data_IF_762252270430
#
_entry.id   IF_762252270430
#
_cell.length_a   1.000
_cell.length_b   1.000
_cell.length_c   1.000
_cell.angle_alpha   90.00
_cell.angle_beta   90.00
_cell.angle_gamma   90.00
#
_symmetry.space_group_name_H-M   'P 1'
#
loop_
_entity.id
_entity.type
_entity.pdbx_description
1 polymer ?
#
# COMPACT_ATOMS: atom_id res chain seq x y z
N UNK A 1 31.21 -0.99 96.06
CA UNK A 1 30.93 0.32 95.98
C UNK A 1 30.83 0.51 94.98
N UNK A 2 29.21 0.60 94.29
CA UNK A 2 28.52 1.98 94.55
C UNK A 2 28.77 2.69 92.50
N UNK A 3 28.06 2.57 91.98
CA UNK A 3 26.04 2.90 91.99
C UNK A 3 25.75 2.58 90.72
N UNK A 4 24.16 2.62 90.61
CA UNK A 4 23.80 2.51 89.82
C UNK A 4 23.22 3.27 88.72
N UNK A 5 22.48 3.05 87.86
CA UNK A 5 21.47 3.24 87.07
C UNK A 5 20.65 2.56 85.90
N UNK A 6 19.48 3.08 85.98
CA UNK A 6 18.38 2.04 85.61
C UNK A 6 17.44 3.20 84.53
N UNK A 7 16.58 2.37 83.73
CA UNK A 7 15.64 2.53 82.90
C UNK A 7 15.92 3.47 81.05
N UNK A 8 15.36 3.55 80.48
CA UNK A 8 13.77 3.43 79.88
C UNK A 8 13.70 2.60 78.56
N UNK A 9 12.79 1.79 78.62
CA UNK A 9 11.82 1.51 77.34
C UNK A 9 11.05 2.70 76.91
N UNK A 10 10.87 3.12 75.41
CA UNK A 10 9.84 3.85 75.40
C UNK A 10 10.00 3.56 73.26
N UNK A 11 8.59 3.26 72.78
CA UNK A 11 8.49 3.40 71.67
C UNK A 11 8.05 4.01 70.66
N UNK A 12 9.10 4.68 69.24
CA UNK A 12 8.05 5.64 68.77
C UNK A 12 7.22 5.36 67.91
N UNK A 13 6.23 5.84 67.55
CA UNK A 13 5.55 6.05 66.97
C UNK A 13 5.89 6.29 65.37
N UNK A 14 5.50 5.01 64.22
CA UNK A 14 5.24 6.40 62.88
C UNK A 14 4.57 7.57 62.28
N UNK A 15 5.03 8.42 62.19
CA UNK A 15 4.35 9.26 61.25
C UNK A 15 4.31 8.68 60.08
N UNK A 16 2.75 8.92 59.69
CA UNK A 16 2.14 9.12 58.11
C UNK A 16 2.23 10.04 57.65
N UNK A 17 2.91 10.58 57.40
CA UNK A 17 3.29 12.06 55.95
C UNK A 17 2.50 11.46 54.76
N UNK A 18 1.20 11.72 54.56
CA UNK A 18 0.13 11.76 53.64
C UNK A 18 0.70 13.01 52.60
N UNK A 19 1.80 12.05 51.88
CA UNK A 19 2.07 12.46 50.33
C UNK A 19 0.31 12.71 49.46
N UNK A 20 -0.44 13.96 49.39
CA UNK A 20 -0.83 14.10 48.32
C UNK A 20 -0.30 14.19 47.14
N UNK A 21 -0.14 12.98 46.46
CA UNK A 21 0.29 12.40 45.05
C UNK A 21 -0.90 13.27 44.14
N UNK A 22 -0.37 14.93 43.38
CA UNK A 22 -0.99 15.41 42.56
C UNK A 22 -0.64 14.23 41.58
N UNK A 23 -1.97 13.74 41.18
CA UNK A 23 -1.54 12.40 39.70
C UNK A 23 -2.36 13.88 38.61
N UNK A 24 -1.12 13.57 38.04
CA UNK A 24 -1.68 14.23 36.67
C UNK A 24 -2.49 13.66 35.93
N UNK A 25 -3.81 14.42 35.41
CA UNK A 25 -4.99 14.17 35.52
C UNK A 25 -4.07 14.24 33.47
N UNK A 26 -4.14 12.61 32.86
CA UNK A 26 -3.79 12.70 31.82
C UNK A 26 -4.93 12.73 30.76
N UNK A 27 -4.97 13.88 30.35
CA UNK A 27 -6.37 14.56 29.59
C UNK A 27 -6.87 13.20 28.46
N UNK A 28 -7.84 12.69 28.55
CA UNK A 28 -8.12 11.75 27.17
C UNK A 28 -7.84 12.75 25.99
N UNK A 29 -6.72 11.87 25.55
CA UNK A 29 -6.66 12.14 24.02
C UNK A 29 -8.05 12.14 23.35
N UNK A 30 -9.02 12.70 22.81
CA UNK A 30 -10.35 12.72 22.26
C UNK A 30 -9.97 11.79 20.94
N UNK A 31 -10.97 10.51 21.07
CA UNK A 31 -10.82 8.82 20.22
C UNK A 31 -11.46 9.86 18.75
N UNK A 32 -10.06 10.03 17.92
CA UNK A 32 -9.92 10.39 16.73
C UNK A 32 -10.93 9.21 16.10
N UNK A 33 -11.92 9.80 15.07
CA UNK A 33 -12.98 8.55 14.34
C UNK A 33 -12.37 8.31 13.39
N UNK A 34 -12.05 6.77 13.30
CA UNK A 34 -11.66 6.67 11.83
C UNK A 34 -12.22 7.38 10.51
N UNK A 35 -11.52 8.08 9.57
CA UNK A 35 -12.58 7.89 8.29
C UNK A 35 -12.12 6.86 6.81
N UNK A 36 -11.49 5.90 6.86
CA UNK A 36 -10.70 5.17 6.21
C UNK A 36 -11.96 3.78 6.85
N UNK A 37 -12.74 3.22 6.46
CA UNK A 37 -13.51 1.97 6.22
C UNK A 37 -12.72 0.75 5.99
N UNK A 38 -12.76 -0.47 6.81
CA UNK A 38 -12.68 -1.99 6.22
C UNK A 38 -13.49 -2.04 5.95
N UNK A 39 -13.73 -3.50 5.54
CA UNK A 39 -14.61 -4.34 5.44
C UNK A 39 -15.84 -5.02 6.26
N UNK A 40 -16.30 -4.28 7.26
CA UNK A 40 -17.01 -4.93 8.23
C UNK A 40 -18.15 -5.84 7.72
N UNK A 41 -18.16 -6.90 8.64
CA UNK A 41 -17.09 -7.57 10.02
C UNK A 41 -15.87 -8.13 9.44
N UNK A 42 -15.56 -7.88 8.53
CA UNK A 42 -14.05 -8.64 7.81
C UNK A 42 -12.79 -8.27 8.38
N UNK A 43 -11.72 -8.67 9.09
CA UNK A 43 -10.96 -8.72 9.18
C UNK A 43 -9.46 -8.30 8.05
N UNK A 44 -8.76 -7.34 8.14
CA UNK A 44 -8.31 -7.06 6.85
C UNK A 44 -7.79 -8.19 6.52
N UNK A 45 -7.24 -8.23 5.21
CA UNK A 45 -6.81 -9.68 4.10
C UNK A 45 -5.16 -9.61 4.32
N UNK A 46 -5.00 -11.37 4.50
CA UNK A 46 -3.79 -11.78 4.35
C UNK A 46 -2.92 -11.46 5.26
N UNK A 47 -1.90 -11.18 4.90
CA UNK A 47 -0.63 -10.63 5.77
C UNK A 47 -1.14 -9.34 6.68
N UNK A 48 -2.07 -8.69 6.10
CA UNK A 48 -2.53 -7.35 6.57
C UNK A 48 -3.26 -7.79 7.81
N UNK A 49 -3.92 -9.12 8.05
CA UNK A 49 -4.64 -9.61 9.08
C UNK A 49 -3.90 -9.20 10.66
N UNK A 50 -2.27 -9.97 10.01
CA UNK A 50 -1.33 -10.03 11.30
C UNK A 50 -0.67 -8.76 11.98
N UNK A 51 -0.88 -8.17 11.28
CA UNK A 51 -0.01 -6.89 11.38
C UNK A 51 -0.73 -5.61 11.96
N UNK A 52 -0.55 -6.23 13.40
CA UNK A 52 -1.78 -5.31 14.36
C UNK A 52 -2.81 -4.44 14.30
N UNK A 53 -3.39 -4.81 13.23
CA UNK A 53 -4.66 -3.88 12.85
C UNK A 53 -4.36 -2.55 13.17
N UNK A 54 -3.41 -2.10 13.05
CA UNK A 54 -3.03 -0.61 13.93
C UNK A 54 -3.56 0.62 12.88
N UNK A 55 -4.08 1.34 12.59
CA UNK A 55 -4.78 2.47 11.86
C UNK A 55 -2.98 3.41 11.63
N UNK A 56 -3.12 3.90 10.69
CA UNK A 56 -1.59 4.70 10.39
C UNK A 56 -2.34 5.89 10.34
N UNK A 57 -2.10 7.16 10.30
CA UNK A 57 -1.94 8.55 10.62
C UNK A 57 -3.31 9.37 9.30
N UNK A 58 -2.97 8.73 8.50
CA UNK A 58 -3.64 8.85 6.82
C UNK A 58 -4.88 8.05 7.19
N UNK A 59 -5.56 6.68 7.57
CA UNK A 59 -6.69 6.37 8.21
C UNK A 59 -7.80 7.32 8.84
N UNK A 60 -7.23 8.11 9.52
CA UNK A 60 -7.89 9.54 10.67
C UNK A 60 -8.35 10.37 9.62
N UNK A 61 -7.34 10.46 8.43
CA UNK A 61 -7.57 11.68 7.86
C UNK A 61 -7.98 11.64 6.38
N UNK A 62 -8.09 10.70 5.70
CA UNK A 62 -8.91 10.61 4.54
C UNK A 62 -9.63 9.04 4.49
N UNK A 63 -10.40 9.22 4.02
CA UNK A 63 -11.77 7.96 4.01
C UNK A 63 -11.25 7.70 2.60
N UNK A 64 -12.51 6.52 2.32
CA UNK A 64 -11.72 5.45 1.18
C UNK A 64 -12.02 5.89 -0.23
N UNK A 65 -13.36 7.19 -0.73
CA UNK A 65 -12.86 7.93 -1.38
C UNK A 65 -11.96 8.94 -1.87
N UNK A 66 -11.04 9.31 -0.98
CA UNK A 66 -10.34 10.48 -1.21
C UNK A 66 -11.30 11.41 -1.35
N UNK A 67 -10.34 12.53 -2.37
CA UNK A 67 -11.01 14.39 -2.02
C UNK A 67 -11.02 14.37 -3.63
N UNK A 68 -11.53 13.31 -4.33
CA UNK A 68 -11.99 14.09 -5.93
C UNK A 68 -12.98 14.32 -6.09
N UNK A 69 -13.27 15.59 -7.42
CA UNK A 69 -14.42 16.16 -7.36
C UNK A 69 -15.87 15.50 -8.49
N UNK A 70 -15.54 13.81 -8.96
CA UNK A 70 -16.30 13.79 -9.42
C UNK A 70 -16.72 12.03 -9.41
N UNK A 71 -18.15 11.42 -9.13
CA UNK A 71 -18.45 10.52 -8.75
C UNK A 71 -17.99 8.98 -9.80
N UNK A 72 -17.42 9.25 -10.63
CA UNK A 72 -16.78 7.98 -11.29
C UNK A 72 -15.46 8.08 -10.82
N UNK A 73 -14.28 9.22 -10.56
CA UNK A 73 -13.62 9.08 -9.55
C UNK A 73 -13.67 8.99 -8.23
N UNK A 74 -14.46 9.08 -7.60
CA UNK A 74 -15.10 8.72 -6.04
C UNK A 74 -15.13 6.94 -6.24
N UNK A 75 -15.68 6.49 -7.23
CA UNK A 75 -15.96 5.01 -7.24
C UNK A 75 -14.77 4.43 -7.26
N UNK A 76 -14.04 4.54 -8.11
CA UNK A 76 -12.70 4.67 -8.71
C UNK A 76 -11.88 4.71 -7.03
N UNK A 77 -11.99 5.44 -6.58
CA UNK A 77 -11.01 5.18 -5.38
C UNK A 77 -11.56 5.05 -4.23
N UNK A 78 -12.54 4.57 -4.08
CA UNK A 78 -13.19 3.10 -3.65
C UNK A 78 -13.21 2.36 -3.79
N UNK A 79 -13.07 1.57 -4.83
CA UNK A 79 -12.05 0.41 -5.10
C UNK A 79 -11.02 0.53 -5.06
N UNK A 80 -10.04 1.65 -5.21
CA UNK A 80 -8.49 1.44 -4.92
C UNK A 80 -7.78 0.82 -3.98
N UNK A 81 -8.99 1.77 -2.61
CA UNK A 81 -9.19 1.65 -1.37
C UNK A 81 -10.11 0.66 -0.91
N UNK A 82 -10.16 -0.37 -1.37
CA UNK A 82 -10.95 -1.36 -0.74
C UNK A 82 -10.13 -2.88 -0.63
N UNK A 83 -10.37 -3.11 0.68
CA UNK A 83 -9.54 -4.47 1.16
C UNK A 83 -11.04 -5.51 1.65
N UNK A 84 -11.83 -5.79 0.42
CA UNK A 84 -13.15 -6.44 1.18
C UNK A 84 -12.53 -7.72 -0.11
N UNK A 85 -11.87 -7.64 -1.11
CA UNK A 85 -11.98 -9.00 -2.20
C UNK A 85 -11.89 -10.34 -1.08
N UNK A 86 -12.73 -11.40 -1.85
CA UNK A 86 -12.77 -12.31 -0.84
C UNK A 86 -11.36 -13.46 -1.44
N UNK A 87 -10.84 -13.58 -0.10
CA UNK A 87 -9.53 -14.35 -0.32
C UNK A 87 -9.77 -16.04 -0.59
N UNK A 88 -10.72 -16.36 -0.36
CA UNK A 88 -10.76 -18.03 0.04
C UNK A 88 -10.41 -18.49 -1.27
N UNK A 89 -10.98 -17.69 -2.43
CA UNK A 89 -10.41 -18.54 -3.94
C UNK A 89 -9.14 -16.94 -4.56
N UNK A 90 -7.63 -16.98 -4.00
CA UNK A 90 -6.80 -16.61 -5.49
C UNK A 90 -6.31 -16.46 -6.64
N UNK A 91 -7.30 -15.96 -7.67
CA UNK A 91 -7.00 -16.78 -8.92
C UNK A 91 -5.43 -15.97 -9.20
N UNK A 92 -4.81 -16.97 -9.55
CA UNK A 92 -2.92 -16.74 -10.31
C UNK A 92 -3.21 -15.91 -11.67
N UNK A 93 -2.50 -15.00 -12.09
CA UNK A 93 -2.47 -14.09 -13.29
C UNK A 93 -0.77 -13.88 -13.78
N UNK A 94 -0.98 -13.94 -14.79
CA UNK A 94 -0.12 -13.54 -15.48
C UNK A 94 0.15 -12.47 -16.24
N UNK A 95 1.01 -11.85 -16.90
CA UNK A 95 1.03 -10.75 -17.45
C UNK A 95 0.43 -10.92 -19.24
N UNK A 96 0.36 -12.30 -19.60
CA UNK A 96 -0.74 -12.39 -20.71
C UNK A 96 -2.12 -12.14 -20.38
N UNK A 97 -2.34 -13.25 -19.04
CA UNK A 97 -3.14 -12.87 -18.65
C UNK A 97 -4.41 -11.56 -18.55
N UNK A 98 -3.65 -10.36 -17.94
CA UNK A 98 -3.91 -9.24 -17.68
C UNK A 98 -3.74 -8.71 -19.06
N UNK A 99 -3.08 -8.78 -20.03
CA UNK A 99 -2.98 -8.42 -21.37
C UNK A 99 -4.30 -8.82 -21.91
N UNK A 100 -4.47 -9.66 -22.09
CA UNK A 100 -5.85 -10.11 -22.83
C UNK A 100 -7.12 -9.82 -22.03
N UNK A 101 -7.27 -9.11 -20.85
CA UNK A 101 -8.12 -8.64 -20.14
C UNK A 101 -8.38 -6.98 -20.36
N UNK A 102 -6.94 -6.43 -20.81
CA UNK A 102 -7.15 -5.30 -21.06
C UNK A 102 -7.71 -5.24 -23.03
N UNK A 103 -7.29 -6.53 -23.92
CA UNK A 103 -7.60 -6.67 -24.87
C UNK A 103 -9.02 -6.34 -25.11
N UNK A 104 -9.85 -7.13 -24.30
CA UNK A 104 -11.24 -7.54 -23.82
C UNK A 104 -11.55 -6.23 -23.80
N UNK A 105 -11.70 -5.13 -22.54
CA UNK A 105 -11.68 -4.39 -21.91
C UNK A 105 -12.15 -3.12 -23.34
N UNK A 106 -10.32 -3.16 -24.30
CA UNK A 106 -10.72 -1.94 -25.08
C UNK A 106 -11.44 -2.14 -25.65
N UNK A 107 -12.42 -3.13 -26.15
CA UNK A 107 -13.40 -3.34 -27.19
C UNK A 107 -15.00 -3.47 -26.21
N UNK A 108 -14.92 -3.11 -25.02
CA UNK A 108 -16.19 -3.07 -24.25
C UNK A 108 -16.84 -1.43 -24.52
N UNK A 109 -18.10 -1.42 -25.29
CA UNK A 109 -18.61 -0.48 -25.29
C UNK A 109 -19.06 0.30 -23.88
N UNK A 110 -18.72 1.63 -23.54
CA UNK A 110 -19.05 2.25 -22.42
C UNK A 110 -17.93 2.27 -21.38
N UNK A 111 -16.56 1.67 -21.97
CA UNK A 111 -15.80 1.82 -20.51
C UNK A 111 -14.48 3.06 -21.86
N UNK A 112 -14.44 4.28 -21.50
CA UNK A 112 -13.74 4.99 -22.04
C UNK A 112 -12.47 4.94 -21.57
N UNK A 113 -11.33 5.22 -22.52
CA UNK A 113 -9.70 5.84 -22.10
C UNK A 113 -9.39 6.60 -21.56
N UNK A 114 -8.81 6.25 -20.51
CA UNK A 114 -8.31 7.88 -19.46
C UNK A 114 -9.44 8.27 -18.71
N UNK A 115 -10.15 7.98 -18.92
CA UNK A 115 -11.62 8.57 -17.68
C UNK A 115 -12.18 7.61 -16.69
N UNK A 116 -12.44 7.12 -15.98
CA UNK A 116 -12.70 5.99 -14.92
C UNK A 116 -14.39 5.89 -15.68
N UNK A 117 -14.79 4.78 -15.96
CA UNK A 117 -16.55 4.54 -16.38
C UNK A 117 -17.09 4.95 -14.97
N UNK A 118 -18.54 5.70 -16.00
CA UNK A 118 -19.01 6.23 -14.83
C UNK A 118 -19.66 5.29 -14.23
N UNK A 119 -19.94 3.68 -14.71
CA UNK A 119 -20.38 2.67 -14.07
C UNK A 119 -19.38 1.36 -14.58
N UNK A 120 -18.87 0.97 -13.00
CA UNK A 120 -17.82 -0.71 -12.76
C UNK A 120 -18.12 -1.90 -13.36
N UNK A 121 -19.92 -2.14 -13.67
CA UNK A 121 -20.51 -3.09 -13.44
C UNK A 121 -19.83 -4.07 -14.44
N UNK A 122 -19.59 -3.45 -15.94
CA UNK A 122 -18.84 -4.09 -17.05
C UNK A 122 -17.56 -4.71 -16.95
N UNK A 123 -17.04 -4.43 -15.80
CA UNK A 123 -15.68 -4.80 -15.21
C UNK A 123 -15.90 -6.15 -14.53
N UNK A 124 -17.27 -7.19 -14.47
CA UNK A 124 -17.25 -7.86 -13.57
C UNK A 124 -17.56 -9.13 -15.24
N UNK A 125 -17.31 -10.43 -14.35
CA UNK A 125 -17.77 -11.44 -14.64
C UNK A 125 -16.71 -11.43 -16.00
N UNK A 126 -15.68 -10.90 -16.50
CA UNK A 126 -15.08 -10.72 -18.16
C UNK A 126 -14.43 -11.86 -18.60
N UNK A 127 -15.04 -12.73 -19.46
CA UNK A 127 -14.52 -14.37 -19.63
C UNK A 127 -13.16 -14.07 -20.62
N UNK A 128 -12.20 -14.59 -20.65
CA UNK A 128 -11.03 -14.58 -21.45
C UNK A 128 -11.19 -15.93 -22.72
N UNK A 129 -10.51 -15.86 -23.67
CA UNK A 129 -10.69 -16.90 -24.12
C UNK A 129 -10.50 -18.02 -24.12
N UNK A 130 -9.32 -18.27 -23.06
CA UNK A 130 -8.92 -19.55 -22.53
C UNK A 130 -10.35 -20.06 -21.07
N UNK A 131 -11.43 -19.19 -21.17
CA UNK A 131 -12.32 -19.39 -20.16
C UNK A 131 -12.16 -19.30 -18.89
N UNK A 132 -11.05 -18.18 -18.69
CA UNK A 132 -11.20 -17.99 -17.21
C UNK A 132 -11.93 -16.64 -17.04
N UNK A 133 -12.66 -16.67 -15.84
CA UNK A 133 -13.20 -15.12 -15.83
C UNK A 133 -12.68 -14.57 -14.91
N UNK A 134 -12.50 -13.12 -14.65
CA UNK A 134 -12.03 -12.32 -14.22
C UNK A 134 -13.26 -10.90 -14.00
N UNK A 135 -13.07 -10.36 -12.52
CA UNK A 135 -13.82 -9.61 -12.25
C UNK A 135 -13.00 -8.21 -11.34
N UNK A 136 -13.33 -6.88 -11.82
CA UNK A 136 -12.66 -6.16 -10.52
C UNK A 136 -13.06 -6.66 -9.35
N UNK A 137 -12.59 -6.62 -8.65
CA UNK A 137 -12.88 -7.24 -6.77
C UNK A 137 -12.32 -8.35 -6.80
N UNK A 138 -11.76 -9.24 -7.71
CA UNK A 138 -11.37 -10.47 -7.67
C UNK A 138 -9.61 -10.45 -6.45
N UNK A 139 -9.67 -11.34 -5.79
CA UNK A 139 -8.51 -11.42 -5.09
C UNK A 139 -7.33 -12.25 -6.37
N UNK A 140 -5.94 -11.84 -7.09
CA UNK A 140 -5.30 -12.21 -7.30
C UNK A 140 -3.99 -12.53 -7.04
N UNK A 141 -3.45 -13.41 -7.73
CA UNK A 141 -2.03 -13.33 -7.03
C UNK A 141 -0.89 -13.42 -8.80
N UNK A 142 0.07 -12.18 -8.47
CA UNK A 142 0.89 -12.72 -9.70
C UNK A 142 2.32 -12.72 -9.09
N UNK A 143 3.26 -13.78 -9.85
CA UNK A 143 4.57 -13.88 -9.31
C UNK A 143 4.96 -13.61 -10.61
N UNK A 144 6.55 -12.56 -10.08
CA UNK A 144 7.70 -12.06 -10.92
C UNK A 144 9.05 -11.65 -10.24
N UNK A 145 9.68 -10.11 -11.05
CA UNK A 145 10.43 -9.63 -10.72
C UNK A 145 10.60 -8.21 -10.50
N UNK A 146 10.62 -7.90 -9.55
CA UNK A 146 10.60 -6.11 -9.74
C UNK A 146 11.54 -5.41 -11.00
N UNK A 147 11.17 -4.67 -11.63
CA UNK A 147 11.86 -3.63 -12.24
C UNK A 147 11.84 -2.51 -11.67
N UNK A 148 10.97 -1.82 -11.05
CA UNK A 148 10.99 -0.76 -10.39
C UNK A 148 9.96 -0.49 -9.45
N UNK A 149 10.09 0.33 -8.27
CA UNK A 149 9.23 0.33 -6.91
C UNK A 149 9.93 1.45 -6.90
N UNK A 150 8.92 2.52 -6.37
CA UNK A 150 8.79 3.76 -5.84
C UNK A 150 7.69 4.04 -5.53
N UNK A 151 7.94 5.29 -3.82
CA UNK A 151 6.96 5.73 -3.59
C UNK A 151 6.26 7.29 -4.31
N UNK A 152 4.65 6.91 -5.08
CA UNK A 152 4.07 8.10 -5.79
C UNK A 152 4.11 8.88 -5.56
N UNK A 153 4.03 9.80 -6.75
CA UNK A 153 3.39 11.47 -6.57
C UNK A 153 4.04 12.20 -4.93
N UNK A 154 5.50 11.45 -5.04
CA UNK A 154 6.33 12.40 -3.70
C UNK A 154 7.46 13.22 -4.84
N UNK A 155 7.73 14.37 -3.98
CA UNK A 155 9.20 15.08 -4.85
C UNK A 155 10.54 14.73 -4.26
N UNK A 156 11.19 14.78 -5.28
CA UNK A 156 12.93 13.71 -4.46
C UNK A 156 13.26 14.60 -3.76
N UNK A 157 13.11 16.16 -4.13
CA UNK A 157 14.09 17.25 -3.22
C UNK A 157 12.86 17.55 -1.88
N UNK A 158 11.84 17.65 -2.01
CA UNK A 158 10.77 18.68 -1.26
C UNK A 158 9.23 17.66 -0.88
N UNK A 159 9.74 16.43 -0.32
CA UNK A 159 8.94 15.12 -0.23
C UNK A 159 7.29 15.93 0.32
N UNK A 160 7.54 16.89 1.57
CA UNK A 160 6.33 17.33 2.31
C UNK A 160 5.78 18.45 1.59
N UNK A 161 6.17 18.99 1.03
CA UNK A 161 5.93 20.75 0.29
C UNK A 161 6.11 20.95 -1.15
N UNK A 162 6.38 19.86 -1.62
CA UNK A 162 6.24 19.81 -3.27
C UNK A 162 5.30 18.48 -3.29
N UNK A 163 5.07 18.14 -5.06
CA UNK A 163 4.49 16.66 -5.35
C UNK A 163 3.34 17.24 -5.39
N UNK A 164 1.92 16.79 -5.95
CA UNK A 164 0.79 16.21 -6.03
C UNK A 164 0.04 15.39 -5.05
N UNK A 165 0.44 14.71 -4.11
CA UNK A 165 -0.38 13.65 -3.79
C UNK A 165 -1.19 12.76 -5.02
N UNK A 166 -2.05 11.87 -4.10
CA UNK A 166 -3.24 11.21 -5.14
C UNK A 166 -4.59 11.24 -4.24
N UNK A 167 -5.34 11.53 -5.48
CA UNK A 167 -6.48 12.11 -4.67
C UNK A 167 -7.40 10.94 -4.32
N UNK A 168 -6.97 9.86 -4.74
CA UNK A 168 -7.27 8.48 -3.47
C UNK A 168 -6.73 8.36 -2.11
N UNK A 169 -6.10 9.13 -2.02
CA UNK A 169 -5.06 10.03 -0.59
C UNK A 169 -5.24 10.76 0.02
N UNK A 170 -6.31 11.72 -0.47
CA UNK A 170 -6.76 13.13 -0.27
C UNK A 170 -5.37 13.96 -0.57
N UNK A 171 -4.67 13.77 -1.40
CA UNK A 171 -3.36 14.38 -1.81
C UNK A 171 -2.23 15.13 -0.93
N UNK A 172 -2.84 14.11 0.19
CA UNK A 172 -1.49 14.36 1.40
C UNK A 172 0.00 14.52 0.85
N UNK A 173 0.91 14.81 1.13
CA UNK A 173 2.34 15.23 0.84
C UNK A 173 2.86 13.78 1.37
N UNK A 174 4.33 13.62 0.72
CA UNK A 174 5.03 12.85 1.60
C UNK A 174 4.95 11.04 1.46
N UNK A 175 5.59 10.15 1.89
CA UNK A 175 6.18 9.02 1.33
C UNK A 175 5.10 8.29 2.24
N UNK A 176 4.55 8.67 3.67
CA UNK A 176 3.76 8.18 4.43
C UNK A 176 2.16 8.08 4.14
N UNK A 177 1.98 8.73 2.69
CA UNK A 177 0.82 9.24 2.55
C UNK A 177 0.45 8.67 1.34
N UNK A 178 1.49 8.36 0.16
CA UNK A 178 1.20 7.68 -0.62
C UNK A 178 2.02 6.83 -0.89
N UNK A 179 0.88 6.24 -2.20
CA UNK A 179 0.65 4.68 -2.86
C UNK A 179 2.45 4.13 -3.16
N UNK A 180 3.09 3.09 -2.85
CA UNK A 180 4.05 2.31 -3.38
C UNK A 180 3.88 1.88 -4.72
N UNK A 181 4.04 2.52 -5.63
CA UNK A 181 3.97 1.91 -7.00
C UNK A 181 5.36 1.17 -7.50
N UNK A 182 4.67 -0.62 -8.07
CA UNK A 182 5.18 -1.57 -7.80
C UNK A 182 5.54 -1.72 -9.38
N UNK A 183 6.27 -1.83 -10.83
CA UNK A 183 6.23 -2.59 -11.81
C UNK A 183 6.92 -3.61 -11.78
N UNK A 184 6.16 -4.48 -12.09
CA UNK A 184 6.50 -5.85 -12.34
C UNK A 184 7.36 -6.64 -13.60
N UNK A 185 7.70 -7.41 -14.07
CA UNK A 185 7.98 -7.88 -15.63
C UNK A 185 7.93 -10.19 -14.79
N UNK A 186 6.86 -10.55 -15.44
CA UNK A 186 7.22 -11.83 -15.99
C UNK A 186 8.54 -12.38 -16.22
N UNK A 187 9.83 -12.08 -16.49
CA UNK A 187 10.75 -12.29 -16.65
C UNK A 187 11.98 -11.66 -16.28
N UNK A 188 12.75 -12.06 -15.77
CA UNK A 188 14.13 -11.68 -14.84
C UNK A 188 15.08 -11.21 -16.42
N UNK A 189 15.56 -10.19 -15.29
CA UNK A 189 16.01 -8.97 -16.14
C UNK A 189 15.35 -8.94 -17.07
N UNK A 190 14.24 -8.44 -17.56
CA UNK A 190 13.45 -7.77 -18.66
C UNK A 190 13.37 -6.13 -18.18
N UNK A 191 13.87 -5.43 -18.91
CA UNK A 191 14.16 -4.25 -19.19
C UNK A 191 12.73 -3.03 -19.82
N UNK A 192 11.81 -4.09 -20.42
CA UNK A 192 10.72 -3.65 -21.31
C UNK A 192 9.99 -3.02 -20.01
N UNK A 193 9.54 -2.09 -19.97
CA UNK A 193 8.55 -1.22 -19.23
C UNK A 193 7.35 -1.07 -19.58
N UNK A 194 7.07 -1.13 -21.32
CA UNK A 194 5.54 -1.50 -21.40
C UNK A 194 5.25 -2.65 -21.66
N UNK A 195 5.83 -4.21 -20.80
CA UNK A 195 5.66 -4.84 -20.44
C UNK A 195 4.99 -5.44 -19.05
N UNK A 196 5.09 -4.41 -18.60
CA UNK A 196 5.17 -4.63 -16.72
C UNK A 196 3.30 -4.71 -16.29
N UNK A 197 3.81 -5.13 -15.29
CA UNK A 197 2.23 -5.13 -14.75
C UNK A 197 2.37 -3.97 -13.46
N UNK A 198 1.48 -3.85 -13.28
CA UNK A 198 1.12 -2.66 -11.92
C UNK A 198 0.89 -3.48 -11.19
N UNK A 199 1.52 -2.68 -9.78
CA UNK A 199 0.50 -3.19 -8.49
C UNK A 199 1.41 -1.84 -7.39
N UNK A 200 0.35 -2.04 -6.67
CA UNK A 200 0.41 -0.42 -5.76
C UNK A 200 0.11 -1.15 -4.39
N UNK A 201 1.00 -0.74 -3.34
CA UNK A 201 1.18 -0.91 -1.67
C UNK A 201 0.28 0.49 -0.78
N UNK A 202 -1.09 0.38 -1.11
CA UNK A 202 -1.66 1.45 -0.09
C UNK A 202 -0.93 2.29 1.25
N UNK A 203 -0.76 3.01 1.73
CA UNK A 203 -0.71 3.82 2.94
C UNK A 203 -1.83 3.52 4.10
N UNK A 204 -2.56 2.83 3.70
CA UNK A 204 -4.13 2.98 4.91
C UNK A 204 -3.54 1.62 5.41
N UNK A 205 -3.42 1.29 6.62
CA UNK A 205 -2.90 0.78 7.25
C UNK A 205 -1.48 -0.08 6.94
N UNK A 206 -0.80 0.38 5.79
CA UNK A 206 0.43 0.03 5.76
C UNK A 206 1.35 -0.62 6.52
N UNK A 207 1.75 -1.76 6.68
CA UNK A 207 2.63 -2.32 8.10
C UNK A 207 4.05 -1.33 7.81
N UNK A 208 4.45 -1.17 9.13
CA UNK A 208 5.95 -0.27 8.56
C UNK A 208 7.09 -0.66 7.72
N UNK A 209 7.11 -2.42 7.80
CA UNK A 209 8.38 -3.20 6.91
C UNK A 209 7.75 -2.85 5.50
N UNK A 210 6.40 -2.76 5.37
CA UNK A 210 6.22 -2.40 3.51
C UNK A 210 6.44 -0.96 3.11
N UNK A 211 6.52 -0.42 4.34
CA UNK A 211 7.22 1.19 4.07
C UNK A 211 8.38 1.49 3.37
N UNK A 212 9.10 0.29 3.35
CA UNK A 212 10.58 -0.28 2.65
C UNK A 212 10.35 -0.66 1.61
N UNK A 213 9.64 -0.66 1.15
CA UNK A 213 9.64 -2.34 -0.29
C UNK A 213 10.31 -1.21 -1.54
N UNK A 214 10.54 0.22 -1.34
CA UNK A 214 11.31 0.59 -2.37
C UNK A 214 13.00 1.01 -1.82
N UNK A 215 13.43 0.32 -1.05
CA UNK A 215 14.54 0.35 -0.41
C UNK A 215 15.68 0.37 -1.28
N UNK A 216 16.48 1.19 -1.48
CA UNK A 216 18.06 0.77 -2.19
C UNK A 216 18.19 -0.72 -2.22
N UNK A 217 18.03 -0.93 -0.90
CA UNK A 217 19.22 -2.33 -0.07
C UNK A 217 18.27 -3.36 -0.80
N UNK A 218 17.01 -3.53 -0.74
CA UNK A 218 16.38 -4.87 -1.04
C UNK A 218 16.21 -4.30 -2.92
N UNK A 219 17.17 -3.55 -3.36
CA UNK A 219 16.96 -3.49 -5.30
C UNK A 219 17.65 -4.54 -6.04
N UNK A 220 18.22 -4.84 -5.83
CA UNK A 220 19.64 -5.85 -6.03
C UNK A 220 19.07 -7.23 -5.72
N UNK A 221 18.70 -7.92 -4.75
CA UNK A 221 17.72 -9.02 -4.31
C UNK A 221 16.21 -9.37 -5.44
N UNK A 222 15.49 -8.06 -5.55
CA UNK A 222 14.42 -7.86 -6.33
C UNK A 222 14.87 -8.21 -7.90
N UNK A 223 15.70 -7.74 -8.34
CA UNK A 223 16.18 -8.22 -9.77
C UNK A 223 16.15 -9.32 -9.90
N UNK A 224 16.94 -10.19 -8.97
CA UNK A 224 17.38 -11.84 -8.67
C UNK A 224 16.38 -12.71 -8.42
N UNK A 225 15.42 -12.29 -7.21
CA UNK A 225 14.47 -12.97 -7.03
C UNK A 225 13.17 -12.53 -7.15
N UNK A 226 12.06 -13.77 -7.43
CA UNK A 226 10.89 -13.85 -7.67
C UNK A 226 9.97 -12.91 -6.32
N UNK A 227 8.93 -12.21 -6.35
CA UNK A 227 8.07 -12.18 -5.66
C UNK A 227 6.80 -12.29 -6.07
N UNK A 228 6.15 -12.91 -5.27
CA UNK A 228 4.44 -13.21 -5.29
C UNK A 228 3.66 -11.99 -4.32
N UNK A 229 3.17 -10.90 -5.66
CA UNK A 229 2.40 -10.22 -4.88
C UNK A 229 0.66 -10.06 -4.93
N UNK A 230 -0.45 -10.39 -3.57
CA UNK A 230 -1.52 -10.67 -3.85
C UNK A 230 -1.87 -9.64 -3.47
N UNK A 231 -3.56 -9.46 -4.11
CA UNK A 231 -4.55 -8.45 -4.20
C UNK A 231 -5.47 -8.34 -5.20
N UNK A 232 -5.96 -7.03 -5.06
CA UNK A 232 -7.43 -7.06 -5.48
C UNK A 232 -7.16 -6.67 -6.98
N UNK A 233 -8.14 -7.76 -7.59
CA UNK A 233 -7.65 -6.95 -9.44
C UNK A 233 -8.34 -5.54 -9.81
N UNK A 234 -7.79 -4.67 -9.83
CA UNK A 234 -8.38 -3.25 -10.06
C UNK A 234 -8.65 -2.30 -11.20
N UNK A 235 -8.91 -2.10 -11.60
CA UNK A 235 -9.37 -0.96 -13.44
C UNK A 235 -8.60 0.34 -12.78
N UNK A 236 -7.77 0.97 -13.57
CA UNK A 236 -7.40 2.34 -13.11
C UNK A 236 -7.89 3.12 -14.49
N UNK A 237 -9.50 3.67 -14.45
CA UNK A 237 -9.16 3.65 -15.56
C UNK A 237 -8.97 5.38 -15.84
N UNK A 238 -8.52 6.22 -15.26
CA UNK A 238 -6.99 7.28 -15.20
C UNK A 238 -6.01 7.03 -16.00
N UNK A 239 -5.57 6.12 -16.54
CA UNK A 239 -4.35 6.02 -17.31
C UNK A 239 -4.83 5.11 -18.62
N UNK A 240 -3.78 5.08 -19.35
CA UNK A 240 -4.05 4.78 -20.50
C UNK A 240 -2.51 3.73 -20.81
N UNK A 241 -2.80 2.51 -21.29
CA UNK A 241 -2.03 1.63 -21.26
C UNK A 241 -1.11 1.50 -22.35
N UNK A 242 0.09 0.97 -22.14
CA UNK A 242 0.86 0.83 -23.72
C UNK A 242 0.34 0.16 -24.76
N UNK A 243 0.46 1.05 -26.07
CA UNK A 243 0.19 1.22 -27.43
C UNK A 243 1.47 0.66 -28.39
N UNK A 244 1.85 -0.50 -28.89
CA UNK A 244 2.63 -0.48 -29.77
C UNK A 244 3.92 -0.65 -29.71
N UNK A 245 4.07 -1.49 -27.86
CA UNK A 245 5.44 -0.47 -26.94
C UNK A 245 5.84 0.16 -26.69
N UNK A 246 5.19 1.51 -26.81
CA UNK A 246 5.39 3.08 -26.49
C UNK A 246 4.18 3.05 -25.29
N UNK A 247 4.35 3.87 -24.14
CA UNK A 247 3.99 4.24 -23.14
C UNK A 247 2.14 5.03 -23.58
N UNK A 248 1.33 4.95 -22.94
CA UNK A 248 0.05 5.35 -23.19
C UNK A 248 0.45 7.08 -23.44
N UNK A 249 -0.69 7.71 -24.32
CA UNK A 249 -0.29 9.37 -24.91
C UNK A 249 -1.74 9.39 -24.51
N UNK A 250 -1.65 10.66 -24.03
CA UNK A 250 -2.97 11.58 -23.64
C UNK A 250 -2.80 13.12 -23.98
N UNK A 251 -3.70 13.96 -23.34
CA UNK A 251 -3.65 15.11 -23.65
C UNK A 251 -4.04 16.17 -22.28
N UNK A 252 -3.61 16.74 -22.23
CA UNK A 252 -3.70 17.96 -20.90
C UNK A 252 -4.20 19.26 -21.52
N UNK A 253 -4.76 20.15 -21.29
CA UNK A 253 -4.52 21.59 -22.00
C UNK A 253 -3.96 21.71 -23.29
N UNK A 254 -4.53 20.75 -24.27
CA UNK A 254 -4.02 20.82 -26.10
C UNK A 254 -2.65 20.48 -25.85
N UNK A 255 -1.78 20.10 -24.50
CA UNK A 255 0.20 19.58 -24.57
C UNK A 255 -0.02 18.02 -24.26
N UNK A 256 0.18 17.57 -25.06
CA UNK A 256 0.55 16.18 -25.28
C UNK A 256 1.79 15.44 -24.31
N UNK A 257 0.76 14.89 -23.35
CA UNK A 257 1.84 14.03 -22.19
C UNK A 257 1.86 12.47 -22.55
N UNK A 258 2.71 11.80 -21.34
CA UNK A 258 2.57 10.65 -21.40
C UNK A 258 2.73 10.00 -20.30
N UNK A 259 1.89 8.63 -20.66
CA UNK A 259 1.41 7.84 -18.70
C UNK A 259 2.69 7.17 -18.93
N UNK A 260 2.72 6.12 -17.33
CA UNK A 260 3.90 5.42 -16.80
C UNK A 260 3.28 3.96 -17.68
N UNK A 261 4.95 3.61 -18.49
CA UNK A 261 4.37 2.01 -18.98
C UNK A 261 4.08 0.89 -18.19
N UNK A 262 3.07 0.47 -19.04
CA UNK A 262 2.60 -0.60 -18.12
C UNK A 262 1.64 -1.27 -19.67
N UNK A 263 1.68 -2.81 -19.17
CA UNK A 263 0.70 -3.40 -20.44
C UNK A 263 -0.41 -3.07 -20.83
N UNK A 264 -1.31 -2.81 -19.03
CA UNK A 264 -2.21 -2.88 -18.92
C UNK A 264 -3.00 -1.94 -17.61
N UNK A 265 -4.14 -1.52 -17.73
CA UNK A 265 -4.79 -0.18 -16.68
C UNK A 265 -4.97 -1.34 -15.36
N UNK A 266 -5.09 -2.70 -15.88
CA UNK A 266 -5.54 -3.57 -14.79
C UNK A 266 -4.50 -3.89 -13.89
N UNK A 267 -4.26 -3.78 -12.67
CA UNK A 267 -3.18 -3.89 -11.24
C UNK A 267 -3.67 -4.18 -10.55
N UNK A 268 -2.71 -4.47 -9.97
CA UNK A 268 -3.50 -5.35 -8.56
C UNK A 268 -3.17 -4.10 -7.04
N UNK A 269 -3.94 -3.57 -7.06
CA UNK A 269 -4.86 -3.02 -6.14
C UNK A 269 -5.95 -3.06 -5.64
N UNK A 270 -5.94 -3.01 -3.79
CA UNK A 270 -4.40 -2.67 -2.98
C UNK A 270 -4.09 -4.53 -2.57
N UNK A 271 -2.51 -4.29 -2.58
CA UNK A 271 -2.13 -5.06 -1.57
C UNK A 271 -2.38 -5.59 -0.20
N UNK A 272 -2.36 -6.95 -0.29
CA UNK A 272 -2.88 -7.63 0.86
C UNK A 272 -2.20 -8.80 1.46
N UNK A 273 -0.44 -8.73 0.49
CA UNK A 273 0.15 -9.39 0.63
C UNK A 273 1.40 -9.16 0.12
N UNK A 274 2.66 -9.75 0.96
CA UNK A 274 4.00 -9.32 -0.21
C UNK A 274 4.58 -10.81 0.09
N UNK A 275 5.32 -11.93 -1.02
CA UNK A 275 5.90 -12.66 -0.24
C UNK A 275 7.51 -12.61 -1.35
N UNK A 276 8.48 -13.07 -0.58
CA UNK A 276 9.44 -12.63 -1.91
C UNK A 276 10.25 -14.54 -1.52
N UNK A 277 10.30 -14.59 -2.67
CA UNK A 277 11.18 -15.85 -3.03
C UNK A 277 13.06 -16.29 -2.61
N UNK A 278 13.14 -16.99 -2.31
CA UNK A 278 14.31 -17.63 -1.37
C UNK A 278 15.19 -18.07 -2.58
N UNK A 279 14.51 -18.16 -3.91
CA UNK A 279 15.37 -18.88 -4.81
C UNK A 279 15.36 -17.85 -6.43
N UNK A 280 16.13 -18.11 -6.83
CA UNK A 280 16.45 -17.31 -8.18
C UNK A 280 15.23 -17.57 -9.49
N UNK A 281 14.70 -18.87 -9.46
CA UNK A 281 14.08 -19.21 -10.42
C UNK A 281 12.59 -19.02 -10.02
N UNK A 282 12.07 -18.31 -11.08
CA UNK A 282 10.53 -18.19 -10.60
C UNK A 282 9.50 -19.36 -10.85
N UNK A 283 9.96 -20.83 -11.24
CA UNK A 283 9.02 -21.96 -11.72
C UNK A 283 9.65 -22.38 -10.49
N UNK A 284 11.13 -22.67 -10.10
CA UNK A 284 11.58 -23.41 -8.52
C UNK A 284 10.48 -22.58 -7.71
N UNK A 285 10.49 -21.36 -7.14
CA UNK A 285 9.67 -20.66 -6.75
C UNK A 285 7.85 -20.99 -6.44
N UNK A 286 7.62 -20.93 -7.65
CA UNK A 286 6.11 -21.91 -8.46
C UNK A 286 5.87 -22.87 -7.21
N UNK A 287 6.79 -23.97 -7.67
CA UNK A 287 6.60 -25.15 -7.18
C UNK A 287 6.65 -25.84 -5.44
N UNK A 288 7.35 -24.73 -4.81
CA UNK A 288 7.73 -25.20 -3.77
C UNK A 288 7.42 -23.92 -2.96
N UNK A 289 6.02 -23.97 -2.27
CA UNK A 289 5.57 -23.07 -0.97
C UNK A 289 6.61 -22.71 -0.02
N UNK A 290 7.50 -23.42 0.38
CA UNK A 290 8.47 -23.20 1.25
C UNK A 290 9.57 -22.52 0.62
N UNK A 291 9.65 -22.42 -0.40
CA UNK A 291 10.85 -20.88 -0.56
C UNK A 291 10.73 -19.53 -0.37
N UNK A 292 8.95 -19.47 -0.35
CA UNK A 292 8.46 -18.26 -0.08
C UNK A 292 8.32 -17.49 1.82
N UNK A 293 9.04 -16.67 1.56
CA UNK A 293 9.12 -15.76 2.53
C UNK A 293 7.75 -14.19 2.78
N UNK A 294 7.47 -14.34 4.31
CA UNK A 294 6.97 -13.39 3.74
C UNK A 294 7.87 -11.75 3.86
N UNK A 295 7.47 -10.83 2.57
CA UNK A 295 8.53 -9.31 2.74
C UNK A 295 9.33 -9.48 4.44
N UNK A 296 8.03 -8.85 5.42
CA UNK A 296 8.76 -8.22 6.55
C UNK A 296 9.69 -9.43 7.58
N UNK A 297 9.94 -10.30 6.65
CA UNK A 297 11.16 -11.72 7.12
C UNK A 297 12.38 -11.25 5.98
N UNK A 298 12.36 -10.25 4.86
CA UNK A 298 13.49 -10.12 4.19
C UNK A 298 14.21 -9.49 4.73
N UNK A 299 14.44 -8.77 6.15
CA UNK A 299 15.68 -7.86 6.63
C UNK A 299 16.11 -8.98 7.32
N UNK A 300 15.71 -9.88 7.85
CA UNK A 300 16.67 -10.45 8.80
C UNK A 300 16.76 -11.72 8.05
N UNK A 301 16.37 -12.54 6.66
CA UNK A 301 16.73 -13.13 6.04
C UNK A 301 18.26 -12.85 4.87
N UNK A 302 18.34 -11.19 5.20
CA UNK A 302 19.52 -10.99 4.26
C UNK A 302 20.51 -10.62 5.33
N UNK A 303 20.23 -10.51 6.80
CA UNK A 303 21.46 -10.14 7.97
C UNK A 303 21.34 -8.99 7.91
N UNK A 304 20.56 -7.69 7.54
CA UNK A 304 20.86 -6.77 7.28
C UNK A 304 20.45 -6.23 8.33
N UNK A 305 21.44 -4.95 9.54
CA UNK A 305 20.85 -4.36 10.67
C UNK A 305 19.91 -3.78 10.24
N UNK A 306 19.97 -2.68 9.49
CA UNK A 306 19.20 -1.41 9.09
C UNK A 306 18.75 -1.72 7.83
N UNK A 307 17.28 -0.99 7.41
CA UNK A 307 17.35 -1.14 6.22
C UNK A 307 17.20 0.15 5.60
N UNK A 308 17.47 1.20 5.09
CA UNK A 308 17.23 2.33 4.41
C UNK A 308 16.54 2.65 3.63
N UNK A 309 15.42 3.99 4.06
CA UNK A 309 14.33 4.25 3.07
C UNK A 309 15.43 4.91 1.96
N UNK A 310 13.93 5.07 0.85
CA UNK A 310 15.05 5.77 -0.51
C UNK A 310 15.39 7.77 0.00
N UNK A 311 16.25 8.56 -0.92
CA UNK A 311 16.45 9.76 -0.13
C UNK A 311 15.44 10.51 -0.09
N UNK A 312 14.15 10.41 -0.81
CA UNK A 312 12.97 11.09 -0.99
C UNK A 312 11.89 10.68 0.10
N UNK A 313 12.29 9.51 0.84
CA UNK A 313 11.75 8.98 2.01
C UNK A 313 12.50 9.30 3.34
N UNK A 314 13.64 9.78 3.92
CA UNK A 314 14.87 9.61 4.52
C UNK A 314 14.57 10.95 5.45
N UNK A 315 13.76 11.60 5.60
CA UNK A 315 13.33 12.65 6.38
C UNK A 315 12.01 12.76 7.43
N UNK A 316 11.86 13.26 8.62
CA UNK A 316 10.91 13.24 9.64
C UNK A 316 9.49 13.21 8.77
N UNK A 317 8.55 12.84 9.53
CA UNK A 317 7.47 12.65 8.90
C UNK A 317 6.61 13.91 9.61
N UNK A 318 6.41 15.02 8.76
CA UNK A 318 5.10 16.23 9.51
C UNK A 318 4.53 15.55 10.35
N UNK A 319 4.44 16.55 11.36
CA UNK A 319 3.32 16.09 12.48
C UNK A 319 2.03 16.97 11.95
N UNK A 320 2.20 17.64 10.76
CA UNK A 320 0.54 17.93 10.39
C UNK A 320 1.44 17.83 8.60
N UNK A 321 0.72 17.14 8.60
CA UNK A 321 1.12 16.64 7.11
C UNK A 321 -0.05 17.55 6.05
N UNK A 322 0.39 18.42 4.78
CA UNK A 322 -0.26 18.91 3.70
C UNK A 322 -1.01 18.38 2.87
N UNK A 323 -2.14 18.34 3.03
CA UNK A 323 -3.37 18.23 2.01
C UNK A 323 -3.63 19.27 0.92
N UNK A 324 -3.51 18.79 -0.48
CA UNK A 324 -3.99 19.77 -1.47
C UNK A 324 -5.69 19.50 -1.81
N UNK A 325 -6.01 18.78 -1.14
CA UNK A 325 -7.52 19.06 -1.11
C UNK A 325 -8.48 20.16 -0.88
N UNK A 326 -9.10 20.65 -0.87
CA UNK A 326 -10.20 21.56 -0.46
C UNK A 326 -10.68 21.08 0.77
N UNK A 327 -10.14 21.12 2.16
CA UNK A 327 -11.04 20.79 2.87
C UNK A 327 -12.18 21.67 3.04
N UNK A 328 -13.37 19.83 3.20
CA UNK A 328 -14.76 20.35 3.12
C UNK A 328 -14.85 21.52 4.12
N UNK A 329 -15.89 22.33 4.02
CA UNK A 329 -15.93 23.10 4.84
C UNK A 329 -16.79 22.30 6.42
N UNK A 330 -16.71 22.75 7.56
CA UNK A 330 -17.17 21.67 8.32
C UNK A 330 -18.82 21.31 8.59
#
# INVERSE_FOLDING_TARGET
MNRSKFHTLTGSFFLFTLMFIIVPNFMNASGQQLKFKKCDPKALPLQLAGFDNKPQDIDFRCGNKGCHKSAANDKQNQAKNNFCAATDNIIPVTRETLKALQDKVNKMPGIPERTPPASRTKLKNIQLTDGTRLSEGNAVAFVGFVLDASHSNVDSKKPFTAGNGESVQCNFLGCPYNDIHVQLTGVKNDTTACQSVTAEIIPHYRPAAWDLFDSPDYTDFFKDHPVRLTGQLFFDGSHVACKNGKPGEFFVNGKKQTDFPRIAVWEIHPIYAIDVCKLTSKEACIADESAWIPFSKLQSHLNLATVHPTEKCSGPTPTNPVSKCATPAP
#
